data_IF_397918448181
#
_entry.id   IF_397918448181
#
_cell.length_a   1.000
_cell.length_b   1.000
_cell.length_c   1.000
_cell.angle_alpha   90.00
_cell.angle_beta   90.00
_cell.angle_gamma   90.00
#
_symmetry.space_group_name_H-M   'P 1'
#
loop_
_entity.id
_entity.type
_entity.pdbx_description
1 polymer ?
#
# COMPACT_ATOMS: atom_id res chain seq x y z
N UNK A 1 0.45 -4.53 -19.10
CA UNK A 1 0.48 -4.06 -17.90
C UNK A 1 -0.44 -3.32 -17.41
N UNK A 2 -1.41 -3.63 -16.63
CA UNK A 2 -2.83 -2.39 -15.94
C UNK A 2 -2.20 -1.96 -15.02
N UNK A 3 -2.14 -0.40 -14.57
CA UNK A 3 -2.42 0.10 -13.65
C UNK A 3 -2.91 -0.21 -12.21
N UNK A 4 -2.45 -0.66 -11.14
CA UNK A 4 -2.63 -1.01 -9.75
C UNK A 4 -3.65 -0.09 -9.24
N UNK A 5 -4.38 -1.01 -8.08
CA UNK A 5 -5.13 -0.10 -7.42
C UNK A 5 -4.14 1.14 -6.27
N UNK A 6 -3.24 0.61 -6.42
CA UNK A 6 -1.86 0.96 -5.37
C UNK A 6 -1.33 2.58 -6.25
N UNK A 7 -1.10 2.07 -7.50
CA UNK A 7 -0.70 3.34 -8.29
C UNK A 7 -1.96 4.15 -8.34
N UNK A 8 -3.05 3.93 -8.69
CA UNK A 8 -4.29 4.87 -8.84
C UNK A 8 -4.73 5.49 -6.95
N UNK A 9 -4.25 4.70 -6.05
CA UNK A 9 -4.22 5.73 -5.35
C UNK A 9 -3.91 6.54 -5.10
N UNK A 10 -2.20 6.31 -5.09
CA UNK A 10 -1.17 7.31 -4.88
C UNK A 10 -1.59 8.52 -5.54
N UNK A 11 -1.40 8.68 -7.25
CA UNK A 11 -1.95 9.21 -7.75
C UNK A 11 -3.13 10.25 -7.45
N UNK A 12 -4.12 9.73 -7.02
CA UNK A 12 -5.12 10.49 -6.50
C UNK A 12 -5.29 11.04 -5.31
N UNK A 13 -3.99 10.84 -4.40
CA UNK A 13 -3.43 11.46 -3.18
C UNK A 13 -2.78 12.54 -3.68
N UNK A 14 -1.57 12.09 -4.22
CA UNK A 14 -0.62 13.09 -4.73
C UNK A 14 -1.50 14.70 -5.36
N UNK A 15 -2.98 14.07 -6.82
CA UNK A 15 -3.56 15.08 -6.94
C UNK A 15 -4.35 16.34 -5.60
N UNK A 16 -4.88 15.32 -4.41
CA UNK A 16 -5.41 16.29 -3.96
C UNK A 16 -4.22 17.13 -2.88
N UNK A 17 -2.88 17.09 -3.21
CA UNK A 17 -2.40 17.48 -1.97
C UNK A 17 -1.52 17.22 -0.45
N UNK A 18 -2.36 15.18 -0.55
CA UNK A 18 -2.20 14.82 0.49
C UNK A 18 -1.19 13.71 0.27
N UNK A 19 -0.13 13.26 1.60
CA UNK A 19 0.82 12.33 1.18
C UNK A 19 0.67 11.24 0.93
N UNK A 20 1.43 11.19 -0.56
CA UNK A 20 1.25 10.07 -1.58
C UNK A 20 1.57 8.55 -0.86
N UNK A 21 2.36 8.80 0.08
CA UNK A 21 2.48 7.42 0.89
C UNK A 21 1.49 7.52 1.64
N UNK A 22 0.90 8.17 2.51
CA UNK A 22 -0.14 7.78 3.30
C UNK A 22 -1.62 6.92 3.07
N UNK A 23 -1.84 5.86 3.80
CA UNK A 23 -1.74 6.04 5.13
C UNK A 23 -0.50 5.61 5.72
N UNK A 24 0.54 5.20 5.14
CA UNK A 24 2.23 4.37 5.64
C UNK A 24 2.58 5.78 5.47
N UNK A 25 4.10 5.71 6.42
CA UNK A 25 5.18 6.59 6.61
C UNK A 25 5.80 7.23 5.40
N UNK A 26 6.34 5.98 4.86
CA UNK A 26 7.38 6.04 3.94
C UNK A 26 6.91 5.38 2.66
N UNK A 27 7.85 5.86 1.62
CA UNK A 27 8.28 4.54 0.40
C UNK A 27 8.00 3.41 0.94
N UNK A 28 9.09 3.09 1.42
CA UNK A 28 9.03 1.56 1.93
C UNK A 28 8.43 0.70 2.35
N UNK A 29 7.49 1.34 3.44
CA UNK A 29 6.51 1.08 4.14
C UNK A 29 5.11 0.62 2.80
N UNK A 30 5.49 1.62 2.00
CA UNK A 30 4.18 1.35 0.93
C UNK A 30 4.26 0.41 -0.44
N UNK A 31 5.89 0.06 -0.97
CA UNK A 31 6.08 -0.79 -1.29
C UNK A 31 6.33 -2.26 -0.59
N UNK A 32 6.45 -2.14 0.53
CA UNK A 32 6.02 -3.23 1.07
C UNK A 32 4.66 -3.72 1.13
N UNK A 33 3.72 -2.97 1.24
CA UNK A 33 2.25 -2.85 0.82
C UNK A 33 1.76 -3.56 -0.06
N UNK A 34 2.47 -3.03 -1.05
CA UNK A 34 2.24 -3.40 -2.37
C UNK A 34 2.60 -4.81 -2.33
N UNK A 35 3.81 -4.85 -2.10
CA UNK A 35 4.63 -6.22 -2.60
C UNK A 35 3.80 -7.45 -1.90
N UNK A 36 3.37 -6.90 -0.29
CA UNK A 36 2.92 -8.03 0.33
C UNK A 36 1.18 -8.86 -0.62
N UNK A 37 0.95 -7.65 -1.18
CA UNK A 37 -0.84 -7.86 -1.88
C UNK A 37 -0.70 -8.53 -3.02
N UNK A 38 0.38 -7.74 -3.71
CA UNK A 38 0.89 -8.88 -5.17
C UNK A 38 1.54 -10.24 -4.71
N UNK A 39 2.23 -10.95 -3.55
CA UNK A 39 2.59 -12.00 -3.58
C UNK A 39 1.85 -13.28 -3.00
N UNK A 40 0.93 -12.41 -1.74
CA UNK A 40 0.33 -13.31 -0.81
C UNK A 40 -0.73 -13.11 -0.97
N UNK A 41 -1.42 -12.03 -1.93
CA UNK A 41 -2.94 -11.82 -2.17
C UNK A 41 -3.73 -10.83 -1.27
N UNK A 42 -4.49 -10.58 -0.89
CA UNK A 42 -5.58 -9.22 -0.16
C UNK A 42 -5.92 -10.45 1.37
N UNK A 43 -6.10 -11.36 1.24
CA UNK A 43 -6.75 -12.33 2.68
C UNK A 43 -5.27 -12.00 3.36
N UNK A 44 -4.11 -12.90 2.98
CA UNK A 44 -3.03 -13.01 3.72
C UNK A 44 -2.64 -11.62 4.37
N UNK A 45 -2.64 -10.70 3.61
CA UNK A 45 -1.77 -9.55 3.64
C UNK A 45 -2.42 -8.90 4.54
N UNK A 46 -4.14 -8.80 4.78
CA UNK A 46 -5.03 -8.51 5.83
C UNK A 46 -4.67 -9.30 6.91
N UNK A 47 -4.34 -10.41 7.30
CA UNK A 47 -3.59 -11.16 8.37
C UNK A 47 -2.33 -11.01 8.96
N UNK A 48 -1.71 -10.89 7.69
CA UNK A 48 -0.30 -10.00 8.40
C UNK A 48 -0.25 -8.64 9.08
N UNK A 49 -1.10 -7.98 8.57
CA UNK A 49 -1.11 -6.57 9.18
C UNK A 49 -1.85 -6.26 10.38
N UNK A 50 -2.62 -7.09 10.72
CA UNK A 50 -3.33 -7.60 11.98
C UNK A 50 -2.22 -8.09 12.89
N UNK A 51 -1.23 -8.82 12.69
CA UNK A 51 -0.33 -9.22 13.63
C UNK A 51 0.30 -7.69 14.15
N UNK A 52 0.56 -8.16 15.73
CA UNK A 52 1.15 -6.83 16.24
C UNK A 52 2.47 -6.94 16.18
N UNK A 53 2.65 -6.58 15.24
CA UNK A 53 4.51 -6.44 14.61
C UNK A 53 4.77 -4.71 15.06
N UNK A 54 5.74 -5.00 16.04
CA UNK A 54 5.35 -3.94 17.22
C UNK A 54 6.69 -2.34 16.16
#
# INVERSE_FOLDING_TARGET
EGQTNFERYQQYKEGEGEDKWAPFGNEEEWGLAEWLVKSLGQTKTDEFLKLPIV
#
